data_IF_985139806291
#
_entry.id   IF_985139806291
#
_cell.length_a   1.000
_cell.length_b   1.000
_cell.length_c   1.000
_cell.angle_alpha   90.00
_cell.angle_beta   90.00
_cell.angle_gamma   90.00
#
_symmetry.space_group_name_H-M   'P 1'
#
loop_
_entity.id
_entity.type
_entity.pdbx_description
1 polymer ?
#
# COMPACT_ATOMS: atom_id res chain seq x y z
N UNK A 1 -13.76 -7.97 37.24
CA UNK A 1 -14.71 -9.46 37.61
C UNK A 1 -14.73 -10.07 36.54
N UNK A 2 -14.98 -11.31 36.18
CA UNK A 2 -14.64 -12.60 34.79
C UNK A 2 -16.08 -11.92 33.87
N UNK A 3 -16.31 -11.70 32.35
CA UNK A 3 -17.68 -11.86 32.17
C UNK A 3 -18.38 -12.91 32.23
N UNK A 4 -19.53 -13.25 31.83
CA UNK A 4 -20.18 -14.29 31.80
C UNK A 4 -20.45 -14.41 30.44
N UNK A 5 -21.17 -16.02 29.92
CA UNK A 5 -21.16 -16.79 28.42
C UNK A 5 -21.95 -15.47 27.91
N UNK A 6 -23.36 -14.92 28.58
CA UNK A 6 -24.03 -13.81 27.91
C UNK A 6 -23.63 -12.55 27.70
N UNK A 7 -23.16 -12.52 28.71
CA UNK A 7 -22.33 -10.75 28.59
C UNK A 7 -21.36 -10.21 27.17
N UNK A 8 -20.46 -11.97 27.19
CA UNK A 8 -19.72 -11.66 26.01
C UNK A 8 -20.72 -11.96 24.72
N UNK A 9 -21.42 -12.98 24.55
CA UNK A 9 -22.25 -12.57 23.22
C UNK A 9 -23.16 -11.41 23.19
N UNK A 10 -23.57 -10.51 24.17
CA UNK A 10 -23.76 -9.54 23.87
C UNK A 10 -23.21 -8.66 23.39
N UNK A 11 -21.73 -8.60 23.77
CA UNK A 11 -20.80 -7.64 23.44
C UNK A 11 -20.12 -7.70 21.94
N UNK A 12 -19.96 -9.11 21.43
CA UNK A 12 -20.02 -9.65 19.94
C UNK A 12 -20.99 -8.90 19.19
N UNK A 13 -22.23 -9.37 19.64
CA UNK A 13 -23.31 -8.86 18.57
C UNK A 13 -23.25 -7.54 18.59
N UNK A 14 -23.08 -6.58 20.05
CA UNK A 14 -23.27 -5.17 19.87
C UNK A 14 -21.98 -4.50 18.70
N UNK A 15 -20.90 -5.26 18.74
CA UNK A 15 -19.58 -4.56 18.12
C UNK A 15 -20.39 -5.15 16.36
N UNK A 16 -20.93 -6.03 16.21
CA UNK A 16 -21.25 -6.25 14.91
C UNK A 16 -22.42 -5.39 13.93
N UNK A 17 -23.62 -5.19 15.08
CA UNK A 17 -24.36 -4.63 14.73
C UNK A 17 -24.72 -3.20 15.31
N UNK A 18 -24.03 -2.82 15.94
CA UNK A 18 -24.27 -1.06 16.91
C UNK A 18 -25.40 -1.10 17.48
N UNK A 19 -26.30 -1.68 17.77
CA UNK A 19 -27.73 -2.08 18.06
C UNK A 19 -27.79 -2.90 19.37
N UNK A 20 -27.73 -1.80 20.47
CA UNK A 20 -27.85 -2.40 22.00
C UNK A 20 -29.36 -2.95 22.42
N UNK A 21 -30.17 -2.89 21.80
CA UNK A 21 -32.04 -3.92 22.21
C UNK A 21 -31.61 -5.09 21.60
N UNK A 22 -30.77 -5.22 20.10
CA UNK A 22 -30.91 -6.15 19.29
C UNK A 22 -29.73 -7.02 19.82
N UNK A 23 -29.05 -6.33 19.81
CA UNK A 23 -27.66 -7.36 20.45
C UNK A 23 -27.71 -8.31 21.70
N UNK A 24 -28.18 -7.77 22.96
CA UNK A 24 -29.29 -8.07 23.65
C UNK A 24 -30.45 -9.50 23.55
N UNK A 25 -30.98 -8.94 23.01
CA UNK A 25 -32.18 -9.96 22.21
C UNK A 25 -31.35 -11.44 21.77
N UNK A 26 -30.16 -10.86 20.81
CA UNK A 26 -29.59 -12.20 20.33
C UNK A 26 -28.45 -12.93 20.95
N UNK A 27 -28.31 -12.31 22.34
CA UNK A 27 -27.34 -12.81 23.81
C UNK A 27 -28.12 -13.60 24.17
N UNK A 28 -29.40 -13.55 24.31
CA UNK A 28 -30.82 -14.62 25.05
C UNK A 28 -30.97 -13.87 26.07
N UNK A 29 -30.83 -12.38 26.09
CA UNK A 29 -31.98 -12.01 27.27
C UNK A 29 -33.51 -11.41 26.38
N UNK A 30 -34.38 -11.65 27.65
CA UNK A 30 -36.09 -11.19 27.21
C UNK A 30 -36.38 -9.95 26.61
N UNK A 31 -36.96 -9.78 26.00
CA UNK A 31 -37.37 -8.98 24.69
C UNK A 31 -37.88 -7.25 25.96
N UNK A 32 -38.61 -7.83 27.20
CA UNK A 32 -38.37 -6.88 28.11
C UNK A 32 -37.22 -6.22 29.01
N UNK A 33 -36.20 -7.24 28.98
CA UNK A 33 -35.14 -6.82 29.57
C UNK A 33 -34.40 -5.71 28.79
N UNK A 34 -34.49 -6.20 27.39
CA UNK A 34 -33.38 -5.92 26.29
C UNK A 34 -34.07 -4.33 25.95
N UNK A 35 -35.83 -3.93 25.76
CA UNK A 35 -36.21 -2.88 25.98
C UNK A 35 -35.47 -1.94 27.11
N UNK A 36 -35.76 -2.69 28.16
CA UNK A 36 -35.75 -1.71 29.65
C UNK A 36 -34.88 -1.33 30.21
N UNK A 37 -33.25 -2.20 30.04
CA UNK A 37 -32.49 -2.57 30.52
C UNK A 37 -31.38 -2.37 29.73
N UNK A 38 -31.41 -2.71 28.41
CA UNK A 38 -30.41 -2.78 27.90
C UNK A 38 -28.84 -2.22 28.11
N UNK A 39 -28.99 -0.75 27.84
CA UNK A 39 -28.24 0.15 28.76
C UNK A 39 -27.23 0.00 29.62
N UNK A 40 -27.63 -0.60 30.25
CA UNK A 40 -27.05 -1.47 31.72
C UNK A 40 -25.70 -2.44 31.71
N UNK A 41 -25.61 -2.84 30.44
CA UNK A 41 -25.02 -3.83 30.07
C UNK A 41 -23.61 -3.19 29.34
N UNK A 42 -24.47 -1.96 28.44
CA UNK A 42 -23.41 -1.42 28.10
C UNK A 42 -23.00 -0.37 28.82
N UNK A 43 -23.30 0.01 29.72
CA UNK A 43 -22.40 0.94 30.94
C UNK A 43 -21.51 -0.35 31.90
N UNK A 44 -21.49 -1.49 32.15
CA UNK A 44 -20.70 -2.54 32.88
C UNK A 44 -19.80 -2.01 32.47
N UNK A 45 -18.98 -1.87 33.36
CA UNK A 45 -16.90 -2.00 33.42
C UNK A 45 -16.75 -2.93 32.82
N UNK A 46 -17.09 -4.33 33.07
CA UNK A 46 -16.55 -5.65 32.52
C UNK A 46 -16.71 -5.64 31.17
N UNK A 47 -17.79 -4.80 30.75
CA UNK A 47 -18.41 -5.41 29.16
C UNK A 47 -17.89 -4.33 28.31
N UNK A 48 -17.61 -3.16 28.40
CA UNK A 48 -16.88 -1.79 28.00
C UNK A 48 -15.47 -2.34 27.84
N UNK A 49 -14.88 -2.85 28.96
CA UNK A 49 -13.02 -3.04 28.89
C UNK A 49 -13.23 -3.87 27.79
N UNK A 50 -13.87 -5.34 27.67
CA UNK A 50 -13.58 -6.26 27.04
C UNK A 50 -14.22 -6.00 25.24
N UNK A 51 -15.37 -4.97 25.46
CA UNK A 51 -15.64 -4.36 23.74
C UNK A 51 -14.57 -3.68 23.53
N UNK A 52 -13.67 -2.34 24.21
CA UNK A 52 -12.49 -1.82 23.77
C UNK A 52 -11.40 -2.84 23.32
N UNK A 53 -11.24 -3.96 24.38
CA UNK A 53 -10.25 -4.66 23.95
C UNK A 53 -10.27 -5.20 22.70
N UNK A 54 -11.80 -5.92 22.57
CA UNK A 54 -11.85 -6.36 21.29
C UNK A 54 -12.11 -5.47 19.85
N UNK A 55 -12.32 -4.09 20.05
CA UNK A 55 -12.14 -3.45 19.05
C UNK A 55 -10.95 -3.07 19.17
N UNK A 56 -9.81 -3.12 19.99
CA UNK A 56 -8.65 -3.30 19.93
C UNK A 56 -7.55 -3.85 18.62
N UNK A 57 -7.95 -5.52 18.89
CA UNK A 57 -7.72 -6.52 18.25
C UNK A 57 -8.18 -6.53 16.72
N UNK A 58 -9.20 -5.99 16.59
CA UNK A 58 -10.32 -5.58 15.19
C UNK A 58 -9.75 -4.62 14.54
N UNK A 59 -9.34 -3.70 15.42
CA UNK A 59 -8.42 -2.56 14.54
C UNK A 59 -7.28 -2.84 14.62
N UNK A 60 -6.49 -3.85 15.11
CA UNK A 60 -4.80 -4.04 15.18
C UNK A 60 -4.67 -5.28 13.74
N UNK A 61 -6.10 -5.59 13.64
CA UNK A 61 -5.89 -6.82 12.62
C UNK A 61 -6.20 -6.10 11.05
N UNK A 62 -7.42 -4.67 11.29
CA UNK A 62 -7.45 -3.97 9.93
C UNK A 62 -7.16 -3.09 9.81
N UNK A 63 -6.26 -2.14 9.97
CA UNK A 63 -5.84 -1.01 10.32
C UNK A 63 -4.65 -0.88 10.60
N UNK A 64 -3.60 -1.05 9.00
CA UNK A 64 -2.17 -0.96 9.27
C UNK A 64 -1.49 0.10 10.45
N UNK A 65 -1.03 -0.52 11.38
CA UNK A 65 0.00 0.61 12.39
C UNK A 65 1.20 1.36 11.96
N UNK A 66 1.35 2.28 13.01
CA UNK A 66 2.26 3.01 12.40
C UNK A 66 3.60 2.51 11.91
N UNK A 67 4.02 2.05 12.83
CA UNK A 67 5.52 0.87 12.85
C UNK A 67 5.13 0.15 10.92
N UNK A 68 4.12 -0.51 10.98
CA UNK A 68 3.78 -1.43 9.57
C UNK A 68 3.51 0.03 8.09
N UNK A 69 2.86 1.10 8.64
CA UNK A 69 2.97 1.66 7.50
C UNK A 69 4.70 2.42 7.03
N UNK A 70 5.06 2.48 8.12
CA UNK A 70 6.95 2.99 7.97
C UNK A 70 7.36 2.20 7.30
N UNK A 71 7.33 0.93 7.46
CA UNK A 71 7.85 -0.08 6.62
C UNK A 71 7.40 -0.24 5.44
N UNK A 72 6.76 -0.16 4.85
CA UNK A 72 5.95 -0.31 3.70
C UNK A 72 6.74 0.54 3.07
N UNK A 73 6.70 2.29 3.60
CA UNK A 73 7.41 3.00 3.15
C UNK A 73 8.52 3.26 2.39
N UNK A 74 9.24 2.46 3.35
CA UNK A 74 10.49 2.08 3.88
C UNK A 74 11.02 1.36 2.17
N UNK A 75 10.18 -0.03 2.27
CA UNK A 75 10.32 -0.92 1.36
C UNK A 75 10.28 -0.33 -0.23
N UNK A 76 9.44 0.51 -0.31
CA UNK A 76 9.10 1.33 -1.04
C UNK A 76 10.34 2.36 -1.76
N UNK A 77 10.97 3.52 -0.96
CA UNK A 77 11.96 3.91 -1.05
C UNK A 77 13.59 2.86 -1.02
N UNK A 78 13.51 1.86 -1.14
CA UNK A 78 14.72 1.10 -1.33
C UNK A 78 14.26 0.32 -2.36
N UNK A 79 13.18 0.86 -3.21
CA UNK A 79 13.02 -0.37 -4.39
C UNK A 79 12.23 -1.54 -4.75
N UNK A 80 12.56 -2.32 -2.74
CA UNK A 80 12.37 -3.70 -2.88
C UNK A 80 10.96 -4.30 -3.29
N UNK A 81 9.55 -3.08 -3.03
CA UNK A 81 8.34 -3.34 -3.36
C UNK A 81 8.53 -3.19 -5.10
N UNK A 82 7.67 -4.36 -5.51
CA UNK A 82 7.52 -4.16 -7.44
C UNK A 82 5.62 -4.05 -7.86
N UNK A 83 5.55 -3.38 -8.50
CA UNK A 83 4.11 -2.81 -8.77
C UNK A 83 4.78 -3.29 -10.46
N UNK A 84 3.09 -4.06 -10.45
CA UNK A 84 2.99 -4.33 -11.62
C UNK A 84 2.17 -3.62 -12.90
N UNK A 85 2.69 -3.09 -13.94
CA UNK A 85 2.72 -2.09 -14.73
C UNK A 85 2.32 -2.46 -16.34
N UNK A 86 1.22 -1.97 -16.60
CA UNK A 86 0.80 -2.52 -18.44
C UNK A 86 1.62 -1.41 -19.34
N UNK A 87 2.56 -2.23 -19.97
CA UNK A 87 2.87 -1.57 -21.07
C UNK A 87 2.67 -1.55 -22.37
N UNK A 88 2.18 -0.84 -23.28
CA UNK A 88 2.39 -0.69 -24.82
C UNK A 88 3.19 -1.15 -25.85
N UNK A 89 3.19 -2.52 -26.27
CA UNK A 89 4.31 -2.77 -27.33
C UNK A 89 3.75 -2.88 -28.48
N UNK A 90 4.76 -2.80 -30.06
CA UNK A 90 4.15 -1.94 -30.95
C UNK A 90 2.98 -3.79 -31.58
N UNK A 91 3.14 -5.08 -30.65
CA UNK A 91 2.39 -6.41 -31.06
C UNK A 91 0.88 -6.26 -30.29
N UNK A 92 0.99 -5.18 -29.05
CA UNK A 92 -0.08 -5.06 -27.75
C UNK A 92 0.05 -4.74 -26.86
N UNK A 93 -0.19 -4.89 -25.36
CA UNK A 93 -0.19 -4.80 -24.11
C UNK A 93 0.73 -6.00 -23.23
N UNK A 94 1.81 -5.44 -22.66
CA UNK A 94 2.71 -6.54 -22.10
C UNK A 94 2.36 -5.87 -20.27
N UNK A 95 2.35 -7.13 -19.53
CA UNK A 95 2.75 -6.52 -18.34
C UNK A 95 3.94 -6.97 -17.69
N UNK A 96 4.64 -5.96 -17.35
CA UNK A 96 5.70 -6.06 -16.25
C UNK A 96 5.53 -5.79 -15.26
N UNK A 97 6.57 -6.66 -14.16
CA UNK A 97 7.25 -5.91 -12.84
C UNK A 97 7.97 -4.75 -12.76
N UNK A 98 8.28 -3.87 -12.15
CA UNK A 98 9.06 -3.18 -12.07
C UNK A 98 8.94 -2.50 -10.57
N UNK A 99 10.08 -2.16 -10.19
CA UNK A 99 10.25 -1.18 -9.25
C UNK A 99 9.35 0.04 -8.84
N UNK A 100 8.74 0.71 -8.01
CA UNK A 100 8.30 2.36 -7.78
C UNK A 100 8.79 3.19 -8.55
N UNK A 101 8.74 4.34 -9.42
CA UNK A 101 9.25 4.83 -10.10
C UNK A 101 10.22 5.56 -8.60
N UNK A 102 11.02 6.76 -9.65
CA UNK A 102 11.70 7.57 -8.70
C UNK A 102 10.64 8.75 -8.09
N UNK A 103 9.78 9.30 -8.45
CA UNK A 103 8.92 10.02 -7.62
C UNK A 103 8.30 9.20 -6.90
N UNK A 104 7.49 8.48 -6.90
CA UNK A 104 6.86 7.77 -5.73
C UNK A 104 8.05 6.56 -4.44
N UNK A 105 9.26 6.81 -5.09
CA UNK A 105 10.02 6.54 -4.05
C UNK A 105 10.30 7.56 -3.32
N UNK A 106 10.38 8.93 -3.82
CA UNK A 106 10.95 10.06 -3.08
C UNK A 106 9.84 10.61 -2.14
N UNK A 107 8.52 10.37 -2.86
CA UNK A 107 7.25 10.45 -2.09
C UNK A 107 7.34 9.60 -0.69
N UNK A 108 7.73 8.77 -1.08
CA UNK A 108 7.63 7.59 0.42
C UNK A 108 8.90 8.46 1.67
N UNK A 109 9.83 8.59 0.88
CA UNK A 109 10.69 9.20 1.69
C UNK A 109 10.47 10.56 2.15
N UNK A 110 10.16 11.33 1.47
CA UNK A 110 9.20 12.76 2.16
C UNK A 110 8.27 12.46 3.42
N UNK A 111 7.78 11.52 3.38
CA UNK A 111 6.28 10.72 3.99
C UNK A 111 7.15 10.55 5.44
N UNK A 112 8.20 9.42 5.49
CA UNK A 112 9.37 9.02 6.34
C UNK A 112 9.49 10.15 7.21
N UNK A 113 10.38 11.49 6.29
CA UNK A 113 11.20 12.27 7.15
C UNK A 113 9.80 13.26 7.77
N UNK A 114 8.86 13.81 7.15
CA UNK A 114 7.91 14.71 8.05
C UNK A 114 7.54 13.97 9.30
N UNK A 115 7.46 12.61 9.64
CA UNK A 115 7.43 11.50 10.65
C UNK A 115 8.69 11.65 12.04
N UNK A 116 10.17 11.80 10.96
CA UNK A 116 10.81 12.08 11.59
C UNK A 116 12.20 12.95 11.32
N UNK A 117 11.35 14.06 11.84
CA UNK A 117 12.14 15.72 11.54
C UNK A 117 13.55 15.97 11.88
N UNK A 118 14.09 15.10 13.46
CA UNK A 118 15.32 15.04 13.49
C UNK A 118 16.32 14.53 12.14
N UNK A 119 16.06 14.42 11.23
CA UNK A 119 16.75 14.02 10.19
C UNK A 119 17.26 15.47 8.96
N UNK A 120 18.36 15.58 9.72
CA UNK A 120 19.08 16.53 9.40
C UNK A 120 18.56 17.57 7.68
N UNK A 121 19.12 18.42 7.76
CA UNK A 121 18.37 19.48 6.83
C UNK A 121 19.60 19.09 5.20
N UNK A 122 20.17 18.72 5.51
CA UNK A 122 21.43 17.70 4.25
C UNK A 122 20.18 16.88 3.92
N UNK A 123 19.35 16.22 4.65
CA UNK A 123 19.06 14.87 3.63
C UNK A 123 17.55 15.76 2.95
N UNK A 124 16.74 16.80 3.17
CA UNK A 124 15.83 17.45 2.58
C UNK A 124 16.67 18.15 1.26
N UNK A 125 17.78 18.43 1.44
CA UNK A 125 18.48 19.27 0.32
C UNK A 125 18.45 18.33 -0.96
N UNK A 126 19.01 17.12 -0.14
CA UNK A 126 19.42 15.87 -1.01
C UNK A 126 18.20 15.31 -1.89
N UNK A 127 16.86 15.28 -1.26
CA UNK A 127 15.87 14.73 -1.85
C UNK A 127 15.30 15.74 -2.72
N UNK A 128 15.57 17.16 -2.38
CA UNK A 128 14.80 17.91 -3.66
C UNK A 128 15.61 17.68 -4.78
N UNK A 129 17.12 17.46 -4.57
CA UNK A 129 17.77 17.32 -5.68
C UNK A 129 16.98 16.23 -6.47
N UNK A 130 17.13 14.94 -6.22
CA UNK A 130 16.50 13.78 -6.32
C UNK A 130 15.34 14.28 -7.06
N UNK A 131 14.58 14.84 -6.65
CA UNK A 131 13.11 15.05 -7.04
C UNK A 131 12.99 16.17 -8.16
N UNK A 132 14.43 17.07 -8.54
CA UNK A 132 14.27 17.57 -9.99
C UNK A 132 15.04 16.92 -10.74
N UNK A 133 15.88 15.77 -10.40
CA UNK A 133 16.53 14.64 -11.21
C UNK A 133 15.39 14.07 -11.66
N UNK A 134 14.99 13.57 -10.73
CA UNK A 134 13.46 12.39 -11.37
C UNK A 134 12.80 13.39 -12.29
N UNK A 135 11.92 14.28 -12.20
CA UNK A 135 11.50 15.43 -13.11
C UNK A 135 12.02 15.42 -14.25
N UNK A 136 13.78 15.75 -14.44
CA UNK A 136 14.35 15.67 -15.85
C UNK A 136 14.80 14.89 -16.47
N UNK A 137 14.63 13.08 -15.53
CA UNK A 137 14.44 12.14 -16.12
C UNK A 137 13.19 11.82 -16.80
N UNK A 138 12.00 12.14 -16.26
CA UNK A 138 10.51 11.81 -16.97
C UNK A 138 10.72 12.91 -18.02
N UNK A 139 10.70 14.18 -18.04
CA UNK A 139 10.22 15.17 -19.60
C UNK A 139 11.69 14.99 -20.01
N UNK A 140 13.12 14.56 -20.29
CA UNK A 140 13.67 13.48 -21.56
C UNK A 140 13.30 11.99 -21.57
N UNK A 141 12.32 11.53 -20.84
CA UNK A 141 12.09 9.83 -21.27
C UNK A 141 11.44 10.32 -22.32
N UNK A 142 10.19 11.44 -22.52
CA UNK A 142 8.54 11.42 -23.23
C UNK A 142 9.25 12.33 -24.17
N UNK A 143 10.22 13.47 -24.11
CA UNK A 143 11.05 13.96 -25.46
C UNK A 143 11.33 13.06 -26.36
N UNK A 144 12.14 11.87 -26.02
CA UNK A 144 12.87 10.62 -26.59
C UNK A 144 11.57 9.72 -27.26
N UNK A 145 10.11 9.63 -26.56
CA UNK A 145 8.98 9.23 -26.86
C UNK A 145 8.57 10.30 -27.99
N UNK A 146 8.52 11.04 -28.33
CA UNK A 146 8.13 12.21 -29.42
C UNK A 146 8.83 12.28 -30.71
N UNK A 147 10.31 12.49 -30.59
CA UNK A 147 10.88 12.91 -31.38
C UNK A 147 11.43 11.57 -32.35
N UNK A 148 11.72 10.39 -31.59
CA UNK A 148 11.74 8.92 -32.46
C UNK A 148 11.08 7.86 -32.74
N UNK A 149 10.91 7.67 -34.28
CA UNK A 149 10.50 6.65 -34.83
C UNK A 149 11.41 5.70 -34.57
N UNK A 150 11.32 4.34 -34.20
CA UNK A 150 11.89 3.26 -34.22
C UNK A 150 13.36 3.02 -34.98
N UNK A 151 14.13 3.23 -33.84
CA UNK A 151 16.16 3.39 -34.94
C UNK A 151 16.68 2.51 -33.57
N UNK A 152 16.99 1.33 -33.83
CA UNK A 152 17.46 0.00 -33.41
C UNK A 152 17.96 0.15 -31.95
N UNK A 153 17.08 -0.87 -31.76
CA UNK A 153 17.30 -1.95 -30.57
C UNK A 153 18.88 -2.57 -31.14
N UNK A 154 19.81 -1.87 -30.49
CA UNK A 154 21.29 -2.86 -30.58
C UNK A 154 21.22 -4.22 -29.45
N UNK A 155 20.51 -4.98 -30.33
CA UNK A 155 20.66 -6.86 -29.79
C UNK A 155 21.64 -6.82 -29.61
N UNK A 156 22.11 -6.70 -28.71
CA UNK A 156 23.69 -7.34 -27.86
C UNK A 156 24.09 -8.37 -28.65
N UNK A 157 24.52 -8.85 -29.65
CA UNK A 157 25.16 -10.09 -30.49
C UNK A 157 24.22 -10.30 -31.76
N UNK A 158 23.94 -9.45 -32.43
CA UNK A 158 23.99 -10.39 -33.91
C UNK A 158 24.89 -9.35 -35.30
N UNK A 159 25.92 -9.41 -35.36
CA UNK A 159 26.44 -8.45 -36.10
C UNK A 159 26.26 -8.63 -37.49
N UNK A 160 25.01 -8.45 -38.14
CA UNK A 160 24.62 -8.60 -39.55
C UNK A 160 25.28 -7.67 -40.47
N UNK A 161 26.62 -7.59 -40.53
CA UNK A 161 27.83 -7.10 -41.50
C UNK A 161 28.90 -7.63 -42.19
N UNK A 162 28.59 -9.10 -41.67
CA UNK A 162 29.33 -10.07 -42.15
C UNK A 162 29.32 -10.94 -43.07
N UNK A 163 27.56 -10.87 -43.34
CA UNK A 163 26.62 -11.78 -44.56
C UNK A 163 26.91 -10.98 -46.40
N UNK A 164 27.62 -9.93 -46.37
CA UNK A 164 27.18 -9.11 -47.49
C UNK A 164 28.70 -9.26 -48.63
N UNK A 165 30.00 -9.42 -47.70
CA UNK A 165 31.10 -9.32 -48.03
C UNK A 165 31.85 -10.68 -48.29
N UNK A 166 30.65 -12.03 -48.12
CA UNK A 166 31.37 -12.95 -49.13
C UNK A 166 30.30 -13.59 -50.13
N UNK A 167 29.63 -12.97 -50.66
CA UNK A 167 28.83 -12.71 -51.92
C UNK A 167 29.39 -12.31 -53.03
N UNK A 168 30.38 -11.58 -52.85
CA UNK A 168 31.42 -10.89 -54.42
C UNK A 168 32.37 -11.58 -54.59
N UNK A 169 32.95 -12.60 -54.32
CA UNK A 169 33.92 -13.40 -55.04
C UNK A 169 33.65 -14.18 -56.03
N UNK A 170 32.47 -15.10 -56.04
CA UNK A 170 32.61 -15.78 -57.01
C UNK A 170 31.09 -15.73 -58.13
N UNK A 171 31.61 -14.68 -58.86
CA UNK A 171 31.11 -14.56 -59.97
C UNK A 171 32.42 -13.87 -61.10
#
# INVERSE_FOLDING_TARGET
>A
MKLTSKQQKFADEFLETGNIEQSAITAGYSKAYARGNAHKLVANVSIKSYIEERMAEIKSKRIMGIEEAVEILTSIARGEMKETVVVGTPIGAETIEKEADLKTRISALKEIMKRYPDNDKLVEQQIRKLSAEADISEARAKELMSDGYVDDVQIIGFDRRKANAERSEDS
#
